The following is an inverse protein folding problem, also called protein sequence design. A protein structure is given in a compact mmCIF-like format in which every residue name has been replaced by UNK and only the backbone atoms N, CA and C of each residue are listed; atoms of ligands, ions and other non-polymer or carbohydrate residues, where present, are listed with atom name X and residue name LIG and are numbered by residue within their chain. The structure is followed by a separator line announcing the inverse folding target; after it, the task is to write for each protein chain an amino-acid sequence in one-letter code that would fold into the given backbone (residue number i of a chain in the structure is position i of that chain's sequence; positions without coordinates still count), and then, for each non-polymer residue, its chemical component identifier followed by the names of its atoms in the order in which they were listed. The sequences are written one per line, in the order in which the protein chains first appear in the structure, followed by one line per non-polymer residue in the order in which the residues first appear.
data_IF_929730567480
#
_entry.id   IF_929730567480
#
_cell.length_a   1.000
_cell.length_b   1.000
_cell.length_c   1.000
_cell.angle_alpha   90.00
_cell.angle_beta   90.00
_cell.angle_gamma   90.00
#
_symmetry.space_group_name_H-M   'P 1'
#
loop_
_entity.id
_entity.type
_entity.pdbx_description
1 polymer ?
#
# COMPACT_ATOMS: atom_id res chain seq x y z
N UNK A 1 -11.56 8.27 20.41
CA UNK A 1 -11.48 8.18 21.78
C UNK A 1 -10.35 7.23 21.47
N UNK A 2 -9.06 7.66 22.48
CA UNK A 2 -8.30 6.21 22.57
C UNK A 2 -8.66 4.97 22.95
N UNK A 3 -8.03 4.00 23.32
CA UNK A 3 -8.40 2.81 23.88
C UNK A 3 -7.55 2.75 24.84
N UNK A 4 -7.98 1.61 26.12
CA UNK A 4 -7.26 1.35 26.69
C UNK A 4 -5.84 1.14 27.18
N UNK A 5 -5.37 0.41 25.91
CA UNK A 5 -3.93 0.21 25.65
C UNK A 5 -3.54 1.47 24.83
N UNK A 6 -4.03 2.53 23.90
CA UNK A 6 -3.11 3.68 23.70
C UNK A 6 -2.97 4.73 24.84
N UNK A 7 -3.61 4.11 25.93
CA UNK A 7 -2.97 5.20 27.40
C UNK A 7 -3.16 6.62 27.14
N UNK A 8 -4.52 6.98 26.83
CA UNK A 8 -4.73 8.38 25.94
C UNK A 8 -3.58 9.11 24.96
N UNK A 9 -3.35 8.25 24.24
CA UNK A 9 -2.34 8.92 23.19
C UNK A 9 -0.74 8.27 23.38
N UNK A 10 -0.20 7.82 24.35
CA UNK A 10 1.32 7.29 24.72
C UNK A 10 1.64 6.44 24.19
N UNK A 11 0.45 5.62 23.74
CA UNK A 11 1.17 4.38 23.22
C UNK A 11 0.12 4.14 21.63
N UNK A 12 1.12 3.39 20.41
CA UNK A 12 0.24 2.75 19.67
C UNK A 12 0.19 1.48 19.85
N UNK A 13 -1.30 1.21 19.52
CA UNK A 13 -1.80 -0.64 19.70
C UNK A 13 -1.85 -1.20 18.47
N UNK A 14 -0.78 -1.86 17.83
CA UNK A 14 -0.83 -2.48 16.64
C UNK A 14 -1.10 -3.91 17.25
N UNK A 15 -1.87 -4.58 17.87
CA UNK A 15 -2.07 -5.55 17.82
C UNK A 15 -2.96 -6.39 16.82
N UNK A 16 -4.25 -5.26 16.51
CA UNK A 16 -5.24 -5.90 15.27
C UNK A 16 -4.11 -5.97 13.64
N UNK A 17 -3.41 -5.00 13.81
CA UNK A 17 -2.81 -4.76 12.56
C UNK A 17 -1.44 -6.06 12.41
N UNK A 18 -1.48 -6.63 13.29
CA UNK A 18 0.41 -7.31 13.90
C UNK A 18 -1.02 -8.79 13.29
N UNK A 19 -2.24 -8.97 13.90
CA UNK A 19 -3.09 -10.41 13.18
C UNK A 19 -3.43 -10.31 11.85
N UNK A 20 -4.10 -8.76 11.61
CA UNK A 20 -4.32 -9.06 10.16
C UNK A 20 -2.89 -9.48 9.29
N UNK A 21 -1.95 -8.82 9.43
CA UNK A 21 -0.54 -8.95 8.76
C UNK A 21 -0.16 -10.67 8.63
N UNK A 22 -0.53 -11.10 9.85
CA UNK A 22 -0.54 -12.55 9.96
C UNK A 22 -0.84 -13.07 9.02
N UNK A 23 -2.70 -12.93 9.01
CA UNK A 23 -3.32 -13.76 8.29
C UNK A 23 -3.24 -13.83 6.70
N UNK A 24 -2.76 -12.43 6.14
CA UNK A 24 -1.71 -12.29 5.12
C UNK A 24 -0.61 -13.67 4.61
N UNK A 25 0.17 -13.81 5.75
CA UNK A 25 1.10 -14.59 5.66
C UNK A 25 0.16 -16.28 5.90
N UNK A 26 -0.53 -16.55 5.80
CA UNK A 26 -0.71 -17.86 6.46
C UNK A 26 -2.01 -18.37 5.00
N UNK A 27 -2.58 -17.14 4.50
CA UNK A 27 -3.42 -17.72 3.22
C UNK A 27 -3.42 -17.41 1.89
N UNK A 28 -1.77 -16.56 1.82
CA UNK A 28 -0.80 -15.89 0.76
C UNK A 28 0.44 -16.42 0.42
N UNK A 29 0.60 -16.92 1.21
CA UNK A 29 2.44 -17.17 1.12
C UNK A 29 3.23 -16.14 0.93
N UNK A 30 2.52 -14.63 1.76
CA UNK A 30 3.40 -13.57 1.45
C UNK A 30 4.66 -13.27 2.26
N UNK A 31 4.92 -14.17 3.16
CA UNK A 31 6.52 -14.56 4.16
C UNK A 31 6.19 -16.31 4.27
N UNK A 32 7.10 -16.60 4.03
CA UNK A 32 7.75 -17.63 4.82
C UNK A 32 7.56 -18.06 6.20
N UNK A 33 6.96 -17.21 7.11
CA UNK A 33 6.53 -17.92 8.58
C UNK A 33 5.72 -16.36 9.27
N UNK A 34 4.99 -16.53 10.11
CA UNK A 34 4.20 -15.07 10.82
C UNK A 34 5.31 -14.67 11.51
N UNK A 35 5.06 -13.33 11.63
CA UNK A 35 6.14 -12.92 12.52
C UNK A 35 5.06 -13.01 13.94
N UNK A 36 6.39 -12.98 14.88
CA UNK A 36 5.77 -12.46 16.71
C UNK A 36 5.49 -11.03 16.68
N UNK A 37 4.98 -10.18 17.93
CA UNK A 37 4.87 -8.98 17.67
C UNK A 37 5.79 -7.91 17.76
N UNK A 38 6.84 -8.26 18.20
CA UNK A 38 8.34 -7.00 18.38
C UNK A 38 8.96 -7.01 16.69
N UNK A 39 9.08 -8.54 16.50
CA UNK A 39 9.38 -8.47 15.33
C UNK A 39 8.78 -7.87 13.95
N UNK A 40 7.70 -7.82 14.07
CA UNK A 40 6.31 -7.25 12.99
C UNK A 40 6.26 -5.64 13.46
N UNK A 41 6.51 -5.09 14.58
CA UNK A 41 6.70 -3.80 14.72
C UNK A 41 8.23 -3.27 14.02
N UNK A 42 9.17 -3.96 14.19
CA UNK A 42 10.87 -3.97 13.52
C UNK A 42 10.74 -3.51 12.26
N UNK A 43 9.83 -4.59 11.36
CA UNK A 43 9.92 -4.63 10.08
C UNK A 43 8.63 -4.25 9.34
N UNK A 44 7.58 -3.53 10.23
CA UNK A 44 5.84 -2.38 9.54
C UNK A 44 6.06 -1.67 8.55
N UNK A 45 7.32 -1.03 8.19
CA UNK A 45 7.68 -0.28 7.99
C UNK A 45 8.69 -0.30 6.61
N UNK A 46 8.89 -1.46 6.62
CA UNK A 46 10.08 -1.73 5.29
C UNK A 46 9.24 -2.45 4.40
N UNK A 47 8.61 -1.20 3.77
CA UNK A 47 8.07 -2.13 2.83
C UNK A 47 8.81 -2.46 1.36
N UNK A 48 10.21 -2.24 1.36
CA UNK A 48 10.79 -2.90 0.24
C UNK A 48 11.41 -4.34 0.64
N UNK A 49 11.09 -5.15 1.59
CA UNK A 49 11.27 -6.71 2.11
C UNK A 49 10.07 -7.30 1.28
N UNK A 50 9.13 -6.39 1.37
CA UNK A 50 8.36 -7.38 0.74
C UNK A 50 7.78 -7.42 -1.01
N UNK A 51 7.62 -8.74 -1.40
CA UNK A 51 7.71 -9.13 -2.49
C UNK A 51 6.59 -8.12 -3.48
N UNK A 52 6.81 -8.05 -4.73
CA UNK A 52 6.11 -7.42 -5.60
C UNK A 52 4.52 -8.13 -5.77
N UNK A 53 4.51 -8.81 -6.20
CA UNK A 53 3.62 -10.02 -6.08
C UNK A 53 2.37 -9.90 -5.11
N UNK A 54 3.12 -9.88 -3.48
CA UNK A 54 2.26 -9.63 -2.82
C UNK A 54 2.14 -7.93 -2.20
N UNK A 55 2.39 -7.08 -2.92
CA UNK A 55 1.99 -5.85 -2.85
C UNK A 55 0.89 -5.43 -3.83
N UNK A 56 0.76 -6.36 -5.02
CA UNK A 56 -0.48 -5.94 -5.55
C UNK A 56 -1.76 -7.04 -5.49
N UNK A 57 -2.04 -7.83 -4.12
CA UNK A 57 -2.87 -8.59 -3.43
C UNK A 57 -3.73 -7.87 -2.75
N UNK A 58 -5.14 -7.69 -3.02
CA UNK A 58 -6.21 -7.15 -2.30
C UNK A 58 -5.73 -7.00 -0.90
N UNK A 59 -5.80 -8.05 -0.47
CA UNK A 59 -5.81 -8.47 0.94
C UNK A 59 -4.75 -7.13 1.61
N UNK A 60 -3.42 -7.81 1.16
CA UNK A 60 -2.21 -6.19 1.44
C UNK A 60 -2.56 -5.20 0.94
N UNK A 61 -3.80 -4.73 0.00
CA UNK A 61 -3.68 -3.35 -0.13
C UNK A 61 -4.63 -3.04 1.34
N UNK A 62 -5.83 -3.51 1.26
CA UNK A 62 -6.52 -3.41 2.74
C UNK A 62 -5.90 -3.43 3.91
N UNK A 63 -4.69 -4.61 3.93
CA UNK A 63 -3.87 -4.14 5.19
C UNK A 63 -3.34 -2.81 5.40
N UNK A 64 -2.51 -2.41 4.49
CA UNK A 64 -1.90 -1.34 4.16
C UNK A 64 -2.80 0.10 4.42
N UNK A 65 -4.33 0.08 3.94
CA UNK A 65 -5.12 0.92 4.33
C UNK A 65 -5.29 0.92 5.55
N UNK A 66 -5.66 -0.41 6.20
CA UNK A 66 -6.00 -0.17 7.69
C UNK A 66 -4.75 0.36 8.84
N UNK A 67 -4.01 0.22 8.21
CA UNK A 67 -2.79 0.69 8.90
C UNK A 67 -2.10 2.28 8.63
N UNK A 68 -2.43 2.69 7.60
CA UNK A 68 -2.36 4.58 6.86
C UNK A 68 -3.46 5.00 7.79
N UNK A 69 -4.75 4.66 8.30
CA UNK A 69 -6.12 5.31 8.63
C UNK A 69 -5.92 5.06 9.89
N UNK A 70 -5.32 4.09 10.60
CA UNK A 70 -5.05 4.02 12.34
C UNK A 70 -4.42 4.78 12.76
N UNK A 71 -2.76 4.90 12.06
CA UNK A 71 -1.38 6.09 12.29
C UNK A 71 -2.44 7.25 12.10
N UNK A 72 -2.99 7.81 10.40
CA UNK A 72 -3.47 8.69 10.75
C UNK A 72 -4.80 9.32 11.83
N UNK A 73 -5.25 8.40 12.37
CA UNK A 73 -6.42 8.65 13.13
C UNK A 73 -5.51 9.05 14.51
N UNK A 74 -4.59 8.13 14.97
CA UNK A 74 -3.83 8.20 16.17
C UNK A 74 -3.11 9.53 16.19
N UNK A 75 -2.56 10.24 15.29
CA UNK A 75 -2.05 11.30 15.08
C UNK A 75 -2.68 12.33 15.19
N UNK A 76 -4.08 12.53 14.40
CA UNK A 76 -5.20 13.27 14.91
C UNK A 76 -5.28 13.54 16.05
N UNK A 77 -5.83 12.55 16.73
CA UNK A 77 -6.52 12.38 18.39
C UNK A 77 -5.01 12.93 19.34
N UNK A 78 -3.64 12.82 18.84
CA UNK A 78 -2.84 13.19 19.76
C UNK A 78 -1.96 14.72 19.23
N UNK A 79 -2.69 14.86 18.49
CA UNK A 79 -2.76 16.57 17.83
C UNK A 79 -3.60 17.40 17.27
N UNK A 80 -4.49 17.26 18.29
CA UNK A 80 -6.20 17.87 17.65
C UNK A 80 -6.05 19.57 17.29
N UNK A 81 -4.79 20.06 17.64
CA UNK A 81 -4.77 21.55 17.26
C UNK A 81 -4.33 21.48 15.71
N UNK A 82 -3.05 20.09 15.44
CA UNK A 82 -2.53 20.16 14.25
C UNK A 82 -3.45 19.89 12.81
N UNK A 83 -3.49 21.03 11.88
CA UNK A 83 -3.63 20.75 10.58
C UNK A 83 -2.70 19.87 10.18
N UNK A 84 -3.43 18.46 10.15
CA UNK A 84 -2.70 17.41 9.26
C UNK A 84 -3.09 17.30 7.88
N UNK A 85 -3.79 18.09 7.46
CA UNK A 85 -4.32 17.90 6.23
C UNK A 85 -3.26 18.86 5.35
N UNK A 86 -2.96 19.77 5.62
CA UNK A 86 -2.09 20.45 5.31
C UNK A 86 -1.05 19.96 4.50
N UNK A 87 -0.28 19.18 5.36
CA UNK A 87 0.52 18.63 5.52
C UNK A 87 0.75 16.88 4.43
N UNK A 88 -0.63 16.60 4.63
CA UNK A 88 -0.83 15.27 3.74
C UNK A 88 -0.96 15.64 2.47
N UNK A 89 -1.64 16.77 2.28
CA UNK A 89 -1.90 17.31 0.72
C UNK A 89 -0.49 18.00 0.15
N UNK A 90 0.59 18.89 0.83
CA UNK A 90 1.60 19.13 0.73
C UNK A 90 2.38 17.90 0.20
N UNK A 91 2.73 16.51 1.10
CA UNK A 91 3.27 15.52 0.68
C UNK A 91 2.24 14.28 -0.26
N UNK A 92 1.22 14.58 -1.10
CA UNK A 92 0.16 14.01 -1.90
C UNK A 92 1.22 14.45 -3.47
N UNK A 93 0.91 16.29 -2.96
CA UNK A 93 1.73 16.88 -4.30
C UNK A 93 3.12 16.88 -4.67
N UNK A 94 3.46 16.34 -3.70
CA UNK A 94 5.22 15.99 -4.11
C UNK A 94 5.35 15.29 -4.69
N UNK A 95 4.51 13.81 -4.01
CA UNK A 95 4.74 12.49 -4.76
C UNK A 95 4.33 12.28 -5.46
N UNK A 96 3.50 12.75 -6.58
CA UNK A 96 2.88 13.23 -7.50
C UNK A 96 3.86 13.66 -8.64
N UNK A 97 4.51 15.04 -7.82
CA UNK A 97 5.36 15.64 -9.18
C UNK A 97 6.62 14.57 -9.24
N UNK A 98 6.97 14.29 -8.40
CA UNK A 98 8.45 12.95 -8.09
C UNK A 98 7.60 12.12 -9.35
N UNK A 99 6.36 11.80 -8.77
CA UNK A 99 6.43 10.43 -9.62
C UNK A 99 6.07 10.21 -11.20
N UNK A 100 5.19 11.36 -11.57
CA UNK A 100 5.23 12.07 -13.06
C UNK A 100 6.59 11.64 -13.68
N UNK A 101 7.67 12.71 -12.86
CA UNK A 101 9.35 13.00 -13.53
C UNK A 101 9.48 11.76 -13.38
N UNK A 102 9.43 10.58 -12.86
CA UNK A 102 10.31 9.29 -12.97
C UNK A 102 9.62 8.46 -14.02
N UNK A 103 8.30 8.13 -14.09
CA UNK A 103 7.36 7.09 -14.46
C UNK A 103 6.64 7.64 -16.02
N UNK A 104 6.97 9.11 -16.35
CA UNK A 104 6.62 9.82 -17.48
C UNK A 104 5.10 9.71 -18.27
N UNK A 105 4.20 9.44 -16.75
CA UNK A 105 2.81 9.62 -17.15
C UNK A 105 2.16 8.79 -15.78
N UNK A 106 1.29 9.85 -14.67
CA UNK A 106 0.28 9.25 -13.59
C UNK A 106 -0.20 8.10 -14.15
N UNK A 107 -0.51 7.35 -13.38
CA UNK A 107 -1.80 6.61 -13.30
C UNK A 107 -2.73 6.91 -12.53
N UNK A 108 -3.65 8.18 -12.84
CA UNK A 108 -4.43 8.94 -12.02
C UNK A 108 -4.82 7.89 -10.80
N UNK A 109 -4.04 7.37 -9.38
CA UNK A 109 -4.97 7.86 -8.48
C UNK A 109 -5.98 8.42 -7.49
N UNK A 110 -6.89 8.34 -8.61
CA UNK A 110 -8.05 8.84 -8.20
C UNK A 110 -8.34 8.04 -7.15
N UNK A 111 -8.77 8.52 -5.82
CA UNK A 111 -8.72 7.97 -4.65
C UNK A 111 -10.52 8.04 -4.58
N UNK A 112 -10.99 8.74 -5.56
CA UNK A 112 -12.84 9.02 -5.64
C UNK A 112 -13.49 7.51 -6.51
N UNK A 113 -12.49 6.95 -6.92
CA UNK A 113 -12.84 5.81 -7.49
C UNK A 113 -12.31 4.34 -7.23
N UNK A 114 -12.31 4.36 -6.10
CA UNK A 114 -11.99 3.06 -4.71
C UNK A 114 -13.52 2.65 -4.21
N UNK A 115 -13.90 3.81 -4.26
CA UNK A 115 -15.83 3.87 -3.47
C UNK A 115 -16.64 3.07 -4.46
N UNK A 116 -16.20 3.43 -5.91
CA UNK A 116 -17.73 2.84 -6.92
C UNK A 116 -16.97 1.35 -7.74
N UNK A 117 -16.13 0.85 -7.22
CA UNK A 117 -15.49 -0.69 -7.40
C UNK A 117 -17.00 -1.73 -6.96
N UNK A 118 -17.18 -1.27 -6.09
CA UNK A 118 -18.15 -2.10 -4.84
C UNK A 118 -19.67 -2.37 -5.24
N UNK A 119 -19.76 -2.05 -6.61
CA UNK A 119 -21.71 -2.57 -7.14
C UNK A 119 -21.17 -2.85 -8.61
N UNK A 120 -21.59 -4.55 -8.68
CA UNK A 120 -22.03 -4.59 -9.99
C UNK A 120 -20.76 -5.02 -10.86
N UNK A 121 -20.25 -5.93 -10.47
CA UNK A 121 -18.84 -7.05 -11.23
C UNK A 121 -19.81 -7.94 -12.42
N UNK A 122 -19.75 -7.45 -13.73
CA UNK A 122 -20.06 -7.87 -14.35
C UNK A 122 -18.74 -9.12 -15.22
N UNK A 123 -19.48 -10.73 -14.81
CA UNK A 123 -18.69 -11.26 -15.15
C UNK A 123 -17.58 -11.53 -17.05
N UNK A 124 -17.83 -10.57 -17.37
CA UNK A 124 -17.52 -10.81 -19.17
C UNK A 124 -16.33 -9.47 -19.41
N UNK A 125 -15.78 -9.03 -18.60
CA UNK A 125 -14.73 -7.65 -19.16
C UNK A 125 -13.75 -8.26 -18.56
N UNK A 126 -13.09 -8.95 -19.56
CA UNK A 126 -11.59 -9.15 -19.66
C UNK A 126 -11.57 -8.02 -20.33
N UNK A 127 -10.46 -6.97 -19.51
CA UNK A 127 -9.25 -6.52 -20.47
C UNK A 127 -8.65 -5.75 -19.61
N UNK A 128 -7.17 -5.87 -19.03
CA UNK A 128 -6.29 -5.25 -19.04
C UNK A 128 -5.61 -5.42 -19.61
N UNK A 129 -5.47 -4.22 -20.79
CA UNK A 129 -4.64 -4.12 -21.53
C UNK A 129 -3.25 -3.16 -21.42
N UNK A 130 -2.22 -3.41 -21.42
CA UNK A 130 -1.19 -3.42 -21.27
C UNK A 130 -0.90 -3.13 -23.05
N UNK A 131 -0.72 -1.80 -23.52
CA UNK A 131 -0.15 -1.45 -24.59
C UNK A 131 1.87 -1.29 -24.82
N UNK A 132 2.52 -2.54 -24.91
CA UNK A 132 4.18 -1.87 -25.31
C UNK A 132 3.76 -1.21 -26.50
N UNK A 133 4.48 -0.25 -25.79
CA UNK A 133 5.41 0.58 -27.16
C UNK A 133 6.92 0.74 -27.00
N UNK A 134 7.23 0.08 -27.16
CA UNK A 134 8.98 0.05 -27.37
C UNK A 134 9.76 -0.76 -28.64
N UNK A 135 8.82 -0.29 -29.58
CA UNK A 135 9.65 -0.66 -30.89
C UNK A 135 10.77 0.43 -31.14
N UNK A 136 12.28 -0.06 -30.23
CA UNK A 136 13.35 0.31 -31.27
C UNK A 136 14.53 -0.95 -30.83
N UNK A 137 14.95 -1.42 -31.98
CA UNK A 137 16.08 -2.21 -32.62
C UNK A 137 16.21 -3.64 -32.43
N UNK A 138 15.68 -4.55 -33.40
CA UNK A 138 16.38 -5.37 -33.52
C UNK A 138 17.01 -5.48 -34.42
N UNK A 139 18.49 -5.57 -34.21
CA UNK A 139 19.39 -6.75 -35.51
C UNK A 139 20.59 -6.68 -34.83
N UNK A 140 21.49 -7.34 -34.18
CA UNK A 140 22.13 -8.74 -35.24
C UNK A 140 22.90 -9.68 -34.18
N UNK A 141 22.82 -11.24 -34.70
CA UNK A 141 23.91 -11.66 -34.17
C UNK A 141 23.13 -13.27 -33.34
N UNK A 142 22.61 -13.95 -34.41
CA UNK A 142 22.33 -15.30 -33.55
C UNK A 142 23.80 -16.46 -34.31
N UNK A 143 23.58 -17.23 -33.00
CA UNK A 143 23.99 -18.83 -32.59
C UNK A 143 25.51 -19.11 -32.98
N UNK A 144 26.19 -19.57 -31.88
CA UNK A 144 27.43 -20.64 -32.01
C UNK A 144 27.06 -21.48 -33.12
N UNK A 145 27.86 -22.44 -34.21
CA UNK A 145 29.05 -23.77 -34.13
C UNK A 145 29.41 -23.53 -34.88
#
# INVERSE_FOLDING_TARGET
MFTGEELLGHYLELHILHDTFNNLTSTSNLASKRLAYIPYIETCDQFDNIARTAKSRPEYLTYLKDLSDYLESFYRRTHPLYDLDVDLDTLYTEFETKWQYSFGHSPTLNFANIERNFGDVNPNTSHFNFTSEEKRSNTIFTTKS
#
